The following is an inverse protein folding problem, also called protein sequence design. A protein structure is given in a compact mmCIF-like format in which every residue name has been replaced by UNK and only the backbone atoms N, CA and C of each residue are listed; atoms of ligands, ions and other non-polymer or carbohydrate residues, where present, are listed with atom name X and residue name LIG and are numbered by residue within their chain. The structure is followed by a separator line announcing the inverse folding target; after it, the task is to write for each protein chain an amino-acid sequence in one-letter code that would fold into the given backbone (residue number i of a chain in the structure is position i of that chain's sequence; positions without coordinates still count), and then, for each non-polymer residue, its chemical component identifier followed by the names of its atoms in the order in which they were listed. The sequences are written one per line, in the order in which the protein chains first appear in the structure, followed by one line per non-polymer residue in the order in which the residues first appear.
data_IF_075480789357
#
_entry.id   IF_075480789357
#
_cell.length_a   1.000
_cell.length_b   1.000
_cell.length_c   1.000
_cell.angle_alpha   90.00
_cell.angle_beta   90.00
_cell.angle_gamma   90.00
#
_symmetry.space_group_name_H-M   'P 1'
#
loop_
_entity.id
_entity.type
_entity.pdbx_description
1 polymer ?
#
# COMPACT_ATOMS: atom_id res chain seq x y z
N UNK A 1 -12.87 -34.89 40.30
CA UNK A 1 -11.82 -35.40 38.93
C UNK A 1 -11.37 -33.62 38.47
N UNK A 2 -10.18 -33.05 38.83
CA UNK A 2 -10.04 -31.38 38.58
C UNK A 2 -9.83 -31.80 37.11
N UNK A 3 -10.83 -30.35 35.77
CA UNK A 3 -10.09 -30.29 35.07
C UNK A 3 -8.75 -29.18 34.82
N UNK A 4 -8.07 -29.35 34.40
CA UNK A 4 -6.80 -28.49 33.90
C UNK A 4 -7.02 -27.89 32.56
N UNK A 5 -7.44 -26.84 32.98
CA UNK A 5 -7.58 -26.04 32.25
C UNK A 5 -6.27 -25.59 31.94
N UNK A 6 -5.65 -25.88 30.65
CA UNK A 6 -4.36 -25.36 30.26
C UNK A 6 -4.72 -23.76 29.60
N UNK A 7 -4.97 -22.31 29.93
CA UNK A 7 -4.75 -21.51 29.14
C UNK A 7 -3.80 -20.87 29.12
N UNK A 8 -3.10 -21.40 27.41
CA UNK A 8 -2.01 -20.98 26.97
C UNK A 8 -2.06 -19.34 27.05
N UNK A 9 -2.02 -18.33 28.00
CA UNK A 9 -1.39 -16.99 27.60
C UNK A 9 -0.38 -16.52 26.13
N UNK A 10 -0.83 -16.07 25.58
CA UNK A 10 -0.45 -15.26 24.16
C UNK A 10 0.09 -14.07 24.85
N UNK A 11 1.38 -14.44 25.29
CA UNK A 11 2.03 -13.08 25.47
C UNK A 11 2.65 -11.95 24.18
N UNK A 12 1.58 -10.95 23.83
CA UNK A 12 1.72 -10.03 23.06
C UNK A 12 2.52 -9.21 23.57
N UNK A 13 4.11 -9.41 23.37
CA UNK A 13 5.39 -8.03 23.59
C UNK A 13 4.95 -6.93 22.72
N UNK A 14 4.26 -6.35 23.35
CA UNK A 14 3.83 -4.46 22.29
C UNK A 14 5.20 -4.00 22.95
N UNK A 15 6.40 -3.72 22.40
CA UNK A 15 7.67 -2.94 22.43
C UNK A 15 6.78 -1.48 22.07
N UNK A 16 6.26 -0.84 23.06
CA UNK A 16 6.28 1.13 22.56
C UNK A 16 7.66 1.82 22.58
N UNK A 17 8.07 1.58 21.57
CA UNK A 17 9.08 2.82 21.17
C UNK A 17 8.56 4.24 20.60
N UNK A 18 8.61 4.82 22.74
CA UNK A 18 8.67 6.25 22.15
C UNK A 18 9.70 7.00 21.77
N UNK A 19 9.47 7.49 20.63
CA UNK A 19 10.18 8.51 20.19
C UNK A 19 10.14 9.52 20.39
N UNK A 20 11.33 10.15 21.48
CA UNK A 20 11.19 11.23 22.03
C UNK A 20 11.63 12.18 20.64
N UNK A 21 10.39 13.08 20.27
CA UNK A 21 11.49 13.95 19.05
C UNK A 21 11.31 15.37 19.97
N UNK A 22 12.50 15.81 19.66
CA UNK A 22 13.53 16.95 19.99
C UNK A 22 12.51 18.49 19.51
N UNK A 23 12.16 19.32 20.87
CA UNK A 23 11.33 20.31 20.34
C UNK A 23 12.15 21.20 19.93
N UNK A 24 12.53 21.28 19.55
CA UNK A 24 13.49 22.83 18.92
C UNK A 24 12.76 24.18 18.69
N UNK A 25 12.73 24.84 19.66
CA UNK A 25 12.10 26.29 20.34
C UNK A 25 12.67 26.99 19.27
N UNK A 26 11.80 27.18 17.48
CA UNK A 26 11.82 28.93 16.81
C UNK A 26 11.80 29.73 18.11
N UNK A 27 12.15 31.04 18.26
CA UNK A 27 11.90 32.25 18.74
C UNK A 27 11.41 32.88 17.69
N UNK A 28 9.95 32.87 17.89
CA UNK A 28 9.83 34.36 16.78
C UNK A 28 9.49 35.64 17.81
N UNK A 29 10.64 36.42 16.50
CA UNK A 29 10.39 37.93 17.00
C UNK A 29 8.95 38.77 16.31
N UNK A 30 8.23 39.65 17.50
CA UNK A 30 7.16 40.07 17.11
C UNK A 30 7.82 41.23 17.14
N UNK A 31 6.91 41.47 15.51
CA UNK A 31 6.47 42.88 15.22
C UNK A 31 5.69 43.13 14.63
N UNK A 32 4.77 43.72 15.56
CA UNK A 32 3.34 43.96 15.32
C UNK A 32 3.45 45.54 14.15
N UNK A 33 2.57 45.83 13.31
CA UNK A 33 2.16 46.85 12.32
C UNK A 33 1.06 46.75 12.27
N UNK A 34 -0.38 47.36 13.49
CA UNK A 34 -1.76 47.26 12.52
C UNK A 34 -1.84 47.82 11.02
N UNK A 35 -2.62 47.06 10.12
CA UNK A 35 -3.16 47.79 9.06
C UNK A 35 -4.25 47.13 8.83
N UNK A 36 -5.72 47.87 9.52
CA UNK A 36 -7.51 47.49 9.06
C UNK A 36 -7.01 47.84 7.57
N UNK A 37 -7.32 47.10 7.19
CA UNK A 37 -7.70 47.26 5.69
C UNK A 37 -9.68 46.21 5.23
N UNK A 38 -10.24 47.14 4.95
CA UNK A 38 -11.80 46.39 4.99
C UNK A 38 -11.78 45.90 3.79
N UNK A 39 -12.29 44.47 3.92
CA UNK A 39 -13.68 43.91 2.94
C UNK A 39 -13.96 44.86 1.77
N UNK A 40 -13.12 44.41 0.70
CA UNK A 40 -14.06 45.00 -0.79
C UNK A 40 -14.48 43.88 -1.68
N UNK A 41 -15.61 43.90 -2.21
CA UNK A 41 -15.99 43.04 -2.95
C UNK A 41 -15.82 43.21 -4.78
N UNK A 42 -14.67 42.63 -5.04
CA UNK A 42 -14.40 42.56 -6.36
C UNK A 42 -15.53 41.90 -7.47
N UNK A 43 -16.02 43.12 -8.03
CA UNK A 43 -16.79 43.16 -9.31
C UNK A 43 -16.27 42.50 -10.39
N UNK A 44 -16.85 41.64 -11.32
CA UNK A 44 -16.28 41.45 -12.46
C UNK A 44 -16.61 42.78 -13.83
N UNK A 45 -15.99 43.67 -14.01
CA UNK A 45 -15.56 43.37 -15.35
C UNK A 45 -14.64 44.63 -15.49
N UNK A 46 -14.36 44.80 -17.15
CA UNK A 46 -13.55 45.90 -18.04
C UNK A 46 -12.17 45.71 -17.98
N UNK A 47 -11.40 45.41 -18.62
CA UNK A 47 -10.13 45.36 -19.20
C UNK A 47 -10.20 46.84 -19.83
N UNK A 48 -9.80 47.41 -19.90
CA UNK A 48 -9.00 48.83 -20.32
C UNK A 48 -7.78 48.55 -20.60
N UNK A 49 -7.41 48.29 -21.85
CA UNK A 49 -6.05 48.23 -22.31
C UNK A 49 -5.70 49.76 -22.59
N UNK A 50 -4.89 50.57 -21.54
CA UNK A 50 -3.83 51.50 -21.62
C UNK A 50 -2.53 51.22 -21.48
N UNK A 51 -1.69 50.81 -22.53
CA UNK A 51 -0.34 50.44 -22.39
C UNK A 51 0.47 51.95 -22.93
N UNK A 52 1.09 52.47 -21.88
CA UNK A 52 2.19 53.20 -21.89
C UNK A 52 3.62 52.49 -22.00
N UNK A 53 3.98 53.22 -23.23
CA UNK A 53 5.34 51.84 -23.43
C UNK A 53 6.43 52.51 -22.88
N UNK A 54 6.91 52.08 -21.79
CA UNK A 54 7.90 53.22 -21.44
C UNK A 54 9.17 51.98 -21.39
N UNK A 55 10.23 52.62 -22.18
CA UNK A 55 11.19 52.06 -23.03
C UNK A 55 12.37 51.22 -22.74
N UNK A 56 11.73 50.60 -21.28
CA UNK A 56 13.40 49.77 -20.99
C UNK A 56 13.29 48.71 -19.39
N UNK A 57 11.90 48.26 -19.75
CA UNK A 57 11.80 47.20 -19.02
C UNK A 57 10.66 45.97 -20.19
N UNK A 58 11.65 44.79 -20.11
CA UNK A 58 10.76 44.12 -20.50
C UNK A 58 10.69 42.85 -19.40
N UNK A 59 9.33 43.20 -19.00
CA UNK A 59 8.60 42.40 -18.29
C UNK A 59 8.42 41.08 -19.02
N UNK A 60 9.56 40.17 -18.92
CA UNK A 60 9.09 38.72 -19.20
C UNK A 60 8.26 37.95 -18.46
N UNK A 61 7.21 37.72 -19.45
CA UNK A 61 5.66 36.53 -19.04
C UNK A 61 6.53 35.83 -17.78
N UNK A 62 6.27 36.31 -16.61
CA UNK A 62 6.98 35.57 -15.06
C UNK A 62 5.74 33.86 -15.75
N UNK A 63 5.93 33.44 -16.71
CA UNK A 63 4.97 31.55 -17.41
C UNK A 63 5.39 31.05 -15.51
N UNK A 64 4.58 31.20 -14.53
CA UNK A 64 4.47 30.33 -13.96
C UNK A 64 4.62 28.67 -14.65
N UNK A 65 5.56 28.10 -14.65
CA UNK A 65 5.08 26.69 -15.39
C UNK A 65 4.64 25.78 -14.63
N UNK A 66 3.27 25.91 -15.48
CA UNK A 66 1.94 25.15 -14.48
C UNK A 66 2.04 23.67 -14.85
N UNK A 67 2.49 23.20 -13.47
CA UNK A 67 2.74 21.53 -14.14
C UNK A 67 1.77 20.71 -13.77
N UNK A 68 1.59 19.27 -15.03
CA UNK A 68 0.79 18.62 -15.37
C UNK A 68 0.24 17.88 -14.62
N UNK A 69 -1.12 17.07 -14.19
CA UNK A 69 -1.43 16.28 -13.27
C UNK A 69 -0.97 14.93 -13.85
N UNK A 70 -1.37 13.87 -12.49
CA UNK A 70 -0.53 12.72 -13.03
C UNK A 70 -2.08 11.60 -12.78
N UNK A 71 -2.11 10.43 -13.33
CA UNK A 71 -2.68 9.41 -12.14
C UNK A 71 -2.21 8.01 -12.43
N UNK A 72 -2.38 7.29 -10.91
CA UNK A 72 -1.79 6.45 -10.88
C UNK A 72 -2.94 5.13 -11.16
N UNK A 73 -2.60 4.29 -12.13
CA UNK A 73 -3.63 3.52 -12.09
C UNK A 73 -3.55 2.06 -11.86
N UNK A 74 -3.90 1.97 -10.66
CA UNK A 74 -3.44 0.89 -9.48
C UNK A 74 -5.07 0.50 -8.97
N UNK A 75 -5.68 -1.05 -8.33
CA UNK A 75 -6.76 -1.84 -8.53
C UNK A 75 -6.76 -2.34 -7.30
N UNK A 76 -7.54 -2.72 -6.95
CA UNK A 76 -7.45 -3.92 -6.02
C UNK A 76 -7.43 -5.08 -6.08
N UNK A 77 -6.76 -6.59 -5.82
CA UNK A 77 -6.16 -7.51 -6.56
C UNK A 77 -6.49 -8.79 -5.19
N UNK A 78 -6.40 -9.69 -5.71
CA UNK A 78 -6.49 -10.94 -5.06
C UNK A 78 -5.37 -11.86 -5.84
N UNK A 79 -4.47 -12.64 -4.73
CA UNK A 79 -3.42 -13.81 -4.89
C UNK A 79 -3.51 -14.77 -4.23
N UNK A 80 -3.07 -16.08 -4.45
CA UNK A 80 -3.01 -17.12 -4.06
C UNK A 80 -1.35 -17.21 -3.05
N UNK A 81 -1.59 -17.66 -1.82
CA UNK A 81 0.22 -17.44 -1.51
C UNK A 81 1.40 -17.92 -2.41
N UNK A 82 2.03 -17.08 -2.85
CA UNK A 82 3.29 -17.49 -3.46
C UNK A 82 3.13 -17.96 -4.59
N UNK A 83 1.87 -17.46 -5.44
CA UNK A 83 1.59 -17.98 -6.71
C UNK A 83 2.38 -17.14 -8.26
N UNK A 84 3.28 -16.12 -7.76
CA UNK A 84 3.99 -15.18 -8.58
C UNK A 84 3.04 -14.62 -9.22
N UNK A 85 1.98 -13.58 -8.97
CA UNK A 85 1.16 -12.71 -8.94
C UNK A 85 1.86 -11.20 -8.24
N UNK A 86 1.46 -10.17 -9.88
CA UNK A 86 2.73 -9.35 -8.90
C UNK A 86 2.05 -8.11 -8.61
N UNK A 87 2.59 -7.17 -7.63
CA UNK A 87 1.54 -5.59 -7.73
C UNK A 87 1.90 -4.89 -9.16
N UNK A 88 1.19 -4.43 -9.88
CA UNK A 88 1.53 -3.77 -11.11
C UNK A 88 0.76 -2.52 -10.99
N UNK A 89 1.21 -1.79 -11.76
CA UNK A 89 -0.06 -0.28 -11.83
C UNK A 89 0.79 0.62 -13.16
N UNK A 90 0.33 1.50 -13.51
CA UNK A 90 1.02 2.74 -14.49
C UNK A 90 0.60 4.19 -13.83
N UNK A 91 1.62 5.08 -14.28
CA UNK A 91 1.69 6.50 -14.15
C UNK A 91 1.72 6.83 -15.43
N UNK A 92 0.48 7.88 -15.38
CA UNK A 92 -0.17 8.43 -17.15
C UNK A 92 -0.58 10.00 -16.50
N UNK A 93 0.25 10.46 -17.77
CA UNK A 93 -0.87 11.51 -18.02
C UNK A 93 -1.76 12.20 -17.62
N UNK A 94 -2.52 13.34 -17.49
CA UNK A 94 -3.71 13.70 -18.18
C UNK A 94 -4.71 13.83 -19.38
N UNK A 95 -3.69 12.96 -20.28
CA UNK A 95 -4.26 12.66 -21.66
C UNK A 95 -4.09 10.87 -21.61
N UNK A 96 -3.58 10.50 -20.30
CA UNK A 96 -3.49 8.93 -20.88
C UNK A 96 -2.25 8.90 -21.28
N UNK A 97 -1.55 9.60 -21.66
CA UNK A 97 -0.44 9.34 -22.03
C UNK A 97 0.89 8.74 -20.53
N UNK A 98 1.43 7.41 -21.13
CA UNK A 98 2.63 6.86 -20.41
C UNK A 98 3.66 7.98 -19.94
N UNK A 99 3.78 7.89 -18.32
CA UNK A 99 4.89 8.63 -17.82
C UNK A 99 5.89 7.56 -17.34
N UNK A 100 7.22 7.71 -18.48
CA UNK A 100 8.13 6.83 -18.28
C UNK A 100 9.38 7.11 -17.22
N UNK A 101 10.26 6.20 -16.99
CA UNK A 101 11.34 7.03 -16.36
C UNK A 101 11.41 7.53 -14.92
N UNK A 102 10.06 7.70 -14.73
CA UNK A 102 9.80 8.48 -13.34
C UNK A 102 10.06 7.09 -11.92
N UNK A 103 10.16 7.70 -10.68
CA UNK A 103 10.76 7.03 -9.83
C UNK A 103 9.17 7.30 -9.05
N UNK A 104 8.55 5.81 -8.57
CA UNK A 104 7.55 5.99 -7.45
C UNK A 104 8.18 4.94 -6.41
N UNK A 105 6.98 5.10 -5.62
CA UNK A 105 7.16 4.89 -4.09
C UNK A 105 5.64 3.80 -3.77
N UNK A 106 5.86 2.55 -3.34
CA UNK A 106 5.31 1.74 -3.25
C UNK A 106 5.35 1.27 -1.05
N UNK A 107 4.18 2.10 -0.53
CA UNK A 107 4.36 1.83 0.98
C UNK A 107 3.44 0.59 0.79
N UNK A 108 3.48 -0.83 1.46
CA UNK A 108 3.09 -1.81 2.05
C UNK A 108 3.49 -2.63 2.78
N UNK A 109 2.85 -3.02 4.00
CA UNK A 109 3.20 -3.47 5.50
C UNK A 109 4.34 -2.74 6.22
N UNK A 110 4.55 -1.43 5.97
CA UNK A 110 5.10 -0.85 6.61
C UNK A 110 6.50 -0.85 5.99
N UNK A 111 6.83 -0.95 4.66
CA UNK A 111 8.25 -1.23 4.08
C UNK A 111 7.55 -0.21 2.98
N UNK A 112 8.77 0.18 2.35
CA UNK A 112 8.58 1.38 0.79
C UNK A 112 9.37 0.40 0.09
N UNK A 113 9.21 0.79 -1.18
CA UNK A 113 9.73 0.37 -2.54
C UNK A 113 9.89 1.46 -3.21
N UNK A 114 10.84 1.44 -3.80
CA UNK A 114 11.05 2.41 -4.83
C UNK A 114 10.98 1.52 -5.93
N UNK A 115 10.24 2.00 -7.37
CA UNK A 115 10.40 1.24 -8.61
C UNK A 115 10.11 2.68 -9.55
N UNK A 116 10.89 2.56 -10.88
CA UNK A 116 10.89 3.04 -11.87
C UNK A 116 10.41 2.80 -13.21
N UNK A 117 9.07 3.35 -13.54
CA UNK A 117 8.36 3.19 -14.74
C UNK A 117 9.15 3.03 -15.73
N UNK A 118 8.76 2.06 -16.40
CA UNK A 118 8.94 1.31 -18.36
C UNK A 118 8.65 2.39 -19.00
N UNK A 119 8.73 2.06 -20.27
CA UNK A 119 8.41 2.37 -21.84
C UNK A 119 6.67 2.41 -21.72
N UNK A 120 5.88 1.54 -21.09
CA UNK A 120 4.87 2.07 -21.08
C UNK A 120 4.20 2.52 -19.57
N UNK A 121 5.15 3.17 -19.40
CA UNK A 121 4.73 3.94 -17.73
C UNK A 121 4.34 2.67 -17.15
N UNK A 122 4.84 1.78 -17.04
CA UNK A 122 4.51 0.72 -15.84
C UNK A 122 5.24 0.54 -14.62
N UNK A 123 5.42 0.17 -13.75
CA UNK A 123 5.70 -0.08 -12.40
C UNK A 123 5.09 -1.26 -11.52
N UNK A 124 6.24 -2.30 -11.26
CA UNK A 124 5.62 -2.97 -9.72
C UNK A 124 6.57 -4.00 -9.48
N UNK A 125 6.49 -5.10 -8.66
CA UNK A 125 6.93 -5.51 -7.54
C UNK A 125 5.99 -6.75 -7.31
N UNK A 126 7.21 -7.92 -7.43
CA UNK A 126 6.51 -9.10 -6.36
C UNK A 126 6.22 -9.00 -5.04
N UNK A 127 5.14 -9.82 -4.84
CA UNK A 127 4.39 -9.46 -3.45
C UNK A 127 5.29 -11.37 -2.68
N UNK A 128 5.58 -11.00 -1.43
CA UNK A 128 6.29 -12.02 -0.70
C UNK A 128 5.61 -12.12 0.79
N UNK A 129 4.19 -11.85 1.08
CA UNK A 129 3.97 -11.69 2.80
C UNK A 129 2.97 -12.94 2.66
N UNK A 130 2.55 -13.24 3.55
CA UNK A 130 2.31 -14.10 4.47
C UNK A 130 0.26 -13.81 3.88
N UNK A 131 -0.52 -15.06 3.83
CA UNK A 131 -1.86 -15.36 3.72
C UNK A 131 -2.60 -13.63 4.64
N UNK A 132 -3.15 -12.57 3.98
CA UNK A 132 -3.64 -11.84 4.89
C UNK A 132 -4.39 -10.51 3.99
N UNK A 133 -4.92 -9.90 4.22
CA UNK A 133 -5.30 -8.27 3.31
C UNK A 133 -4.27 -7.20 4.37
N UNK A 134 -3.81 -6.82 3.19
CA UNK A 134 -2.79 -5.54 3.09
C UNK A 134 -3.48 -4.37 2.08
N UNK A 135 -3.27 -3.57 2.94
CA UNK A 135 -3.65 -2.30 2.11
C UNK A 135 -1.81 -1.43 2.03
N UNK A 136 -2.29 -0.96 0.15
CA UNK A 136 -1.14 0.09 -0.09
C UNK A 136 -1.25 0.81 -0.76
N UNK A 137 -0.05 1.58 -0.55
CA UNK A 137 0.08 3.25 -0.92
C UNK A 137 1.03 3.19 -2.32
N UNK A 138 0.63 3.64 -3.31
CA UNK A 138 1.66 4.22 -4.29
C UNK A 138 1.31 5.70 -4.20
N UNK A 139 2.78 6.38 -4.67
CA UNK A 139 2.96 7.75 -4.32
C UNK A 139 4.18 8.05 -5.40
N UNK A 140 3.66 9.15 -6.00
CA UNK A 140 4.71 9.48 -7.28
C UNK A 140 5.25 10.85 -6.64
N UNK A 141 6.31 11.64 -6.74
CA UNK A 141 6.25 12.69 -5.94
C UNK A 141 6.48 14.04 -6.78
N UNK A 142 5.63 13.77 -8.07
CA UNK A 142 6.07 14.49 -8.73
C UNK A 142 7.26 15.04 -9.69
N UNK A 143 7.70 15.93 -10.58
CA UNK A 143 8.72 16.33 -11.66
C UNK A 143 8.47 18.08 -11.81
N UNK A 144 9.84 18.30 -12.33
CA UNK A 144 9.60 20.27 -12.90
C UNK A 144 8.59 20.36 -13.70
N UNK A 145 7.61 19.17 -14.46
CA UNK A 145 6.54 19.39 -15.63
C UNK A 145 5.47 18.38 -14.48
N UNK A 146 5.26 17.97 -14.07
CA UNK A 146 4.29 17.02 -13.23
C UNK A 146 3.90 17.51 -11.55
N UNK A 147 2.82 16.91 -11.38
CA UNK A 147 2.21 17.24 -10.03
C UNK A 147 2.44 16.16 -9.22
N UNK A 148 2.47 15.98 -8.03
CA UNK A 148 2.55 14.52 -7.27
C UNK A 148 1.21 14.12 -7.04
N UNK A 149 1.03 13.06 -7.13
CA UNK A 149 0.18 11.91 -7.07
C UNK A 149 0.24 10.75 -5.88
N UNK A 150 -0.67 10.38 -5.22
CA UNK A 150 -1.15 9.65 -4.36
C UNK A 150 -2.24 8.77 -4.98
N UNK A 151 -2.42 6.94 -4.68
CA UNK A 151 -3.05 6.25 -4.51
C UNK A 151 -2.92 5.29 -3.65
N UNK A 152 -4.24 4.74 -3.16
CA UNK A 152 -4.40 3.55 -2.44
C UNK A 152 -5.32 2.76 -3.17
N UNK A 153 -4.86 1.46 -2.61
CA UNK A 153 -5.21 -0.18 -2.79
C UNK A 153 -5.56 -1.05 -2.04
N UNK A 154 -5.53 -2.52 -2.39
CA UNK A 154 -5.45 -3.56 -1.17
C UNK A 154 -4.94 -4.38 -1.89
N UNK A 155 -4.30 -5.44 -1.72
CA UNK A 155 -3.85 -7.08 -2.37
C UNK A 155 -4.53 -7.47 -0.79
N UNK A 156 -5.41 -8.84 -1.58
CA UNK A 156 -5.98 -9.85 -0.53
C UNK A 156 -5.34 -10.96 -0.85
N UNK A 157 -4.58 -11.68 0.15
CA UNK A 157 -3.29 -12.74 -0.28
C UNK A 157 -4.27 -14.16 0.73
N UNK A 158 -4.25 -14.88 -0.11
CA UNK A 158 -4.96 -16.00 0.08
C UNK A 158 -4.56 -17.13 0.36
N UNK A 159 -5.07 -18.03 1.56
CA UNK A 159 -3.76 -18.96 1.94
C UNK A 159 -4.36 -20.39 1.11
N UNK A 160 -3.35 -21.25 1.04
CA UNK A 160 -3.25 -22.26 0.08
C UNK A 160 -3.57 -23.53 1.24
N UNK A 161 -3.49 -23.49 2.43
CA UNK A 161 -4.29 -24.14 3.96
C UNK A 161 -5.15 -23.97 4.18
N UNK A 162 -6.46 -24.90 4.48
CA UNK A 162 -7.60 -24.21 4.60
C UNK A 162 -7.62 -24.91 5.83
N UNK A 163 -8.11 -24.84 7.12
CA UNK A 163 -7.88 -25.83 8.65
C UNK A 163 -9.14 -24.71 9.62
N UNK A 164 -9.26 -25.58 10.53
CA UNK A 164 -9.97 -25.07 11.50
C UNK A 164 -9.04 -25.63 12.89
N UNK A 165 -9.48 -24.41 14.27
CA UNK A 165 -8.71 -25.15 15.48
C UNK A 165 -9.55 -26.52 16.02
N UNK A 166 -8.97 -27.25 16.64
CA UNK A 166 -9.22 -28.57 17.11
C UNK A 166 -9.35 -28.43 18.05
N UNK A 167 -10.41 -28.70 19.17
CA UNK A 167 -10.53 -28.79 20.85
C UNK A 167 -10.91 -30.32 20.79
N UNK A 168 -10.19 -31.17 21.43
CA UNK A 168 -10.82 -32.24 21.74
C UNK A 168 -10.63 -32.97 23.38
N UNK A 169 -11.64 -33.49 23.88
CA UNK A 169 -11.55 -34.47 24.51
C UNK A 169 -10.46 -35.32 24.68
N UNK A 170 -9.93 -35.83 25.79
CA UNK A 170 -8.73 -37.04 25.32
C UNK A 170 -9.00 -37.88 25.07
N UNK A 171 -8.89 -39.11 24.44
CA UNK A 171 -9.42 -40.25 23.62
C UNK A 171 -10.84 -40.40 23.03
N UNK A 172 -11.24 -39.20 22.65
CA UNK A 172 -12.63 -38.76 21.59
C UNK A 172 -11.94 -39.10 20.22
N UNK A 173 -12.74 -39.36 19.21
CA UNK A 173 -12.30 -39.70 18.04
C UNK A 173 -12.40 -38.95 17.18
N UNK A 174 -12.31 -37.43 17.68
CA UNK A 174 -12.03 -36.07 16.87
C UNK A 174 -11.00 -36.16 16.04
N UNK A 175 -11.09 -35.86 14.83
CA UNK A 175 -9.64 -35.83 14.25
C UNK A 175 -9.82 -34.26 13.28
N UNK A 176 -8.23 -33.66 13.30
CA UNK A 176 -8.64 -32.60 12.77
C UNK A 176 -7.82 -32.86 11.03
N UNK A 177 -8.52 -32.08 10.29
CA UNK A 177 -8.36 -31.67 9.17
C UNK A 177 -8.31 -30.59 8.54
N UNK A 178 -6.82 -30.63 7.36
CA UNK A 178 -6.87 -29.41 6.23
C UNK A 178 -7.00 -29.98 5.07
N UNK A 179 -7.24 -28.81 4.03
CA UNK A 179 -7.80 -28.90 2.87
C UNK A 179 -6.14 -28.19 2.23
N UNK A 180 -5.64 -28.52 1.46
CA UNK A 180 -4.76 -27.92 0.47
C UNK A 180 -4.88 -27.33 -0.62
N UNK A 181 -4.39 -26.52 -1.12
CA UNK A 181 -4.58 -25.90 -2.76
C UNK A 181 -3.31 -25.80 -3.16
N UNK A 182 -3.64 -25.50 -4.30
CA UNK A 182 -2.66 -25.04 -5.61
C UNK A 182 -2.39 -23.83 -5.53
N UNK A 183 -1.78 -23.50 -6.25
CA UNK A 183 -1.28 -21.63 -6.41
C UNK A 183 -2.42 -21.26 -7.79
N UNK A 184 -3.55 -21.66 -7.61
CA UNK A 184 -4.42 -21.37 -8.51
C UNK A 184 -5.56 -21.57 -7.49
N UNK A 185 -5.73 -22.33 -6.41
CA UNK A 185 -6.85 -22.75 -5.57
C UNK A 185 -7.38 -23.84 -5.46
N UNK A 186 -7.17 -24.53 -6.41
CA UNK A 186 -7.78 -25.80 -7.03
C UNK A 186 -7.30 -26.95 -5.42
N UNK A 187 -7.85 -27.76 -4.72
CA UNK A 187 -7.37 -28.92 -4.29
C UNK A 187 -6.44 -29.64 -4.80
N UNK A 188 -5.20 -29.60 -4.63
CA UNK A 188 -3.67 -30.55 -4.85
C UNK A 188 -4.08 -31.99 -4.62
N UNK A 189 -3.51 -32.50 -6.00
CA UNK A 189 -3.73 -33.93 -6.33
C UNK A 189 -4.35 -34.39 -5.28
N UNK A 190 -4.81 -35.86 -5.33
CA UNK A 190 -5.18 -36.76 -4.77
C UNK A 190 -4.02 -37.76 -3.93
N UNK A 191 -3.80 -38.53 -3.12
CA UNK A 191 -2.35 -38.95 -2.73
C UNK A 191 -1.21 -38.22 -2.54
N UNK A 192 -1.11 -36.88 -2.41
CA UNK A 192 0.03 -36.09 -1.99
C UNK A 192 0.20 -36.14 -0.66
N UNK A 193 1.87 -36.66 -0.11
CA UNK A 193 2.08 -36.41 1.02
C UNK A 193 2.03 -35.38 1.74
N UNK A 194 1.59 -34.77 2.77
CA UNK A 194 1.44 -33.73 3.66
C UNK A 194 2.17 -34.41 5.18
N UNK A 195 3.06 -33.44 5.77
CA UNK A 195 3.25 -33.25 6.88
C UNK A 195 2.98 -32.25 7.83
N UNK A 196 2.38 -32.90 9.00
CA UNK A 196 1.90 -32.49 10.58
C UNK A 196 3.11 -32.47 11.29
N UNK A 197 3.27 -31.44 12.02
CA UNK A 197 3.89 -31.23 13.26
C UNK A 197 3.30 -30.74 14.58
N UNK A 198 2.61 -31.72 15.04
CA UNK A 198 2.22 -31.72 16.52
C UNK A 198 3.46 -31.32 17.65
N UNK A 199 3.34 -30.88 18.51
CA UNK A 199 4.69 -30.86 19.84
C UNK A 199 5.87 -31.65 19.22
N UNK A 200 6.63 -31.20 18.18
CA UNK A 200 7.82 -31.44 17.85
C UNK A 200 7.71 -32.77 16.95
N UNK A 201 6.68 -33.13 17.02
CA UNK A 201 6.71 -35.22 16.41
C UNK A 201 5.63 -34.68 15.08
N UNK A 202 6.23 -35.17 13.79
CA UNK A 202 5.95 -35.26 12.56
C UNK A 202 5.19 -36.33 12.19
N UNK A 203 4.00 -36.35 11.41
CA UNK A 203 2.90 -37.20 10.93
C UNK A 203 2.87 -37.10 9.87
N UNK A 204 2.66 -38.03 8.84
CA UNK A 204 2.77 -37.68 7.35
C UNK A 204 1.32 -38.42 6.35
N UNK A 205 0.38 -37.49 6.29
CA UNK A 205 -0.75 -38.27 5.79
C UNK A 205 -0.73 -38.18 4.20
N UNK A 206 -1.88 -38.42 3.97
CA UNK A 206 -2.23 -38.53 1.74
C UNK A 206 -3.14 -37.85 2.37
N UNK A 207 -3.50 -36.87 0.43
CA UNK A 207 -4.73 -36.30 0.67
C UNK A 207 -5.69 -37.40 -0.57
N UNK A 208 -6.83 -36.60 0.19
CA UNK A 208 -8.20 -37.06 -1.58
C UNK A 208 -8.11 -36.70 -2.13
N UNK A 209 -9.17 -36.62 -3.14
CA UNK A 209 -9.62 -35.98 -4.19
C UNK A 209 -9.85 -34.48 -4.05
N UNK A 210 -10.72 -33.97 -3.04
CA UNK A 210 -10.79 -32.70 -2.36
C UNK A 210 -9.31 -31.76 -1.77
N UNK A 211 -8.27 -33.15 -1.60
CA UNK A 211 -7.39 -32.11 -1.19
C UNK A 211 -7.23 -31.79 0.55
N UNK A 212 -8.07 -32.95 0.61
CA UNK A 212 -8.34 -32.96 2.06
C UNK A 212 -7.21 -34.28 3.03
#
# INVERSE_FOLDING_TARGET
MKNLIFKKQLIILISVFILIAGISTVSANENTTDLHQSMETYDNNVINTDLEVDDNNIIQPNTTDVKSDVSIDIHDFEMYYKNGTKLSGKLLDNNSNPIINQTVSININGMSYNKITDSNGTFGMNINLDPNVYNFTVAYNGSDIYNPALKNAKVTILSVIESNDLVKYYRNESQYYATFLDEKGNPIANNTAVTFNINGVFYTQYTNENGT
#
